data_IF_456976525199
#
_entry.id   IF_456976525199
#
_cell.length_a   1.000
_cell.length_b   1.000
_cell.length_c   1.000
_cell.angle_alpha   90.00
_cell.angle_beta   90.00
_cell.angle_gamma   90.00
#
_symmetry.space_group_name_H-M   'P 1'
#
loop_
_entity.id
_entity.type
_entity.pdbx_description
1 polymer ?
#
# COMPACT_ATOMS: atom_id res chain seq x y z
N UNK A 1 -32.03 -16.15 -15.49
CA UNK A 1 -31.74 -15.90 -16.25
C UNK A 1 -31.19 -14.11 -15.62
N UNK A 2 -29.82 -13.85 -16.01
CA UNK A 2 -29.04 -12.91 -15.60
C UNK A 2 -29.43 -12.13 -16.42
N UNK A 3 -29.50 -10.97 -16.53
CA UNK A 3 -29.17 -9.94 -17.53
C UNK A 3 -27.89 -8.87 -17.75
N UNK A 4 -27.80 -9.35 -18.90
CA UNK A 4 -26.84 -8.65 -19.71
C UNK A 4 -26.21 -7.02 -19.59
N UNK A 5 -25.34 -7.27 -18.94
CA UNK A 5 -25.08 -5.40 -18.31
C UNK A 5 -24.84 -4.52 -20.01
N UNK A 6 -25.52 -3.98 -20.02
CA UNK A 6 -24.79 -2.33 -21.32
C UNK A 6 -24.18 -1.89 -20.82
N UNK A 7 -23.15 -1.49 -21.95
CA UNK A 7 -22.21 -0.76 -21.61
C UNK A 7 -22.03 0.62 -21.62
N UNK A 8 -21.63 1.61 -20.24
CA UNK A 8 -22.09 2.74 -19.43
C UNK A 8 -20.61 3.53 -20.63
N UNK A 9 -21.22 4.84 -21.32
CA UNK A 9 -19.93 5.90 -21.45
C UNK A 9 -19.95 6.79 -20.56
N UNK A 10 -18.57 7.32 -20.39
CA UNK A 10 -18.17 8.17 -19.81
C UNK A 10 -17.85 9.56 -21.07
N UNK A 11 -18.75 10.30 -20.55
CA UNK A 11 -18.75 11.72 -20.98
C UNK A 11 -17.35 12.42 -20.51
N UNK A 12 -16.80 13.03 -21.51
CA UNK A 12 -15.48 13.85 -21.16
C UNK A 12 -16.41 14.83 -20.94
N UNK A 13 -15.74 15.65 -19.73
CA UNK A 13 -15.62 17.03 -19.24
C UNK A 13 -13.85 17.54 -19.28
N UNK A 14 -13.79 17.46 -20.13
CA UNK A 14 -12.57 18.58 -20.73
C UNK A 14 -12.82 19.71 -20.39
N UNK A 15 -12.42 20.73 -19.62
CA UNK A 15 -13.00 22.82 -19.64
C UNK A 15 -11.72 23.15 -18.63
N UNK A 16 -10.40 23.66 -19.32
CA UNK A 16 -9.51 24.17 -19.22
C UNK A 16 -9.31 24.68 -18.13
N UNK A 17 -8.27 25.22 -17.76
CA UNK A 17 -7.52 26.07 -17.04
C UNK A 17 -6.59 25.71 -15.91
N UNK A 18 -5.35 25.95 -15.44
CA UNK A 18 -4.29 25.70 -14.76
C UNK A 18 -4.20 24.33 -13.82
N UNK A 19 -2.98 24.33 -14.18
CA UNK A 19 -2.41 22.81 -13.61
C UNK A 19 -2.44 22.69 -12.26
N UNK A 20 -2.59 21.05 -11.91
CA UNK A 20 -2.37 20.65 -10.38
C UNK A 20 -1.85 19.21 -11.05
N UNK A 21 -0.25 19.02 -10.33
CA UNK A 21 0.19 17.92 -10.69
C UNK A 21 0.06 17.62 -9.48
N UNK A 22 -0.76 16.28 -8.79
CA UNK A 22 -1.65 15.94 -7.69
C UNK A 22 -0.43 14.64 -7.89
N UNK A 23 0.18 14.27 -7.15
CA UNK A 23 0.92 13.33 -6.94
C UNK A 23 0.52 11.99 -7.08
N UNK A 24 1.13 10.78 -8.09
CA UNK A 24 1.64 9.83 -7.38
C UNK A 24 0.65 8.70 -7.26
N UNK A 25 -0.16 8.81 -5.67
CA UNK A 25 -0.90 8.16 -5.02
C UNK A 25 -2.35 7.87 -5.02
N UNK A 26 -2.95 8.78 -5.43
CA UNK A 26 -4.39 9.32 -5.83
C UNK A 26 -5.12 8.45 -7.22
N UNK A 27 -4.25 7.75 -7.87
CA UNK A 27 -5.23 7.37 -9.08
C UNK A 27 -5.01 5.48 -8.63
N UNK A 28 -4.43 4.62 -7.49
CA UNK A 28 -4.78 3.64 -7.32
C UNK A 28 -5.55 3.15 -6.00
N UNK A 29 -6.70 4.10 -6.57
CA UNK A 29 -7.56 3.74 -6.45
C UNK A 29 -8.03 2.21 -7.41
N UNK A 30 -7.65 1.03 -6.91
CA UNK A 30 -8.02 -0.04 -8.23
C UNK A 30 -9.78 0.38 -8.45
N UNK A 31 -10.04 0.31 -9.30
CA UNK A 31 -10.91 0.46 -10.01
C UNK A 31 -12.12 -0.36 -9.32
N UNK A 32 -12.81 -0.74 -7.95
CA UNK A 32 -12.93 -1.84 -7.20
C UNK A 32 -14.53 -2.18 -7.85
N UNK A 33 -14.90 -1.39 -8.70
CA UNK A 33 -16.41 -1.57 -9.48
C UNK A 33 -16.15 -2.42 -9.71
N UNK A 34 -15.51 -3.76 -10.21
CA UNK A 34 -15.56 -4.84 -10.17
C UNK A 34 -15.94 -6.13 -9.24
N UNK A 35 -15.90 -5.54 -7.87
CA UNK A 35 -16.54 -6.67 -7.02
C UNK A 35 -17.79 -5.50 -6.48
N UNK A 36 -18.54 -5.63 -6.77
CA UNK A 36 -20.19 -5.72 -6.82
C UNK A 36 -20.72 -6.99 -5.53
N UNK A 37 -19.73 -7.88 -5.15
CA UNK A 37 -20.43 -8.46 -4.70
C UNK A 37 -19.05 -8.77 -2.87
N UNK A 38 -18.63 -8.05 -3.05
CA UNK A 38 -17.47 -8.06 -1.90
C UNK A 38 -17.27 -6.85 -0.51
N UNK A 39 -17.87 -6.70 0.35
CA UNK A 39 -18.30 -5.52 1.33
C UNK A 39 -17.11 -5.22 1.69
N UNK A 40 -15.51 -5.22 1.55
CA UNK A 40 -14.32 -4.65 2.69
C UNK A 40 -13.65 -3.82 1.56
N UNK A 41 -13.38 -2.65 2.32
CA UNK A 41 -13.03 -1.26 1.63
C UNK A 41 -11.12 -1.22 2.22
N UNK A 42 -10.13 -0.79 1.37
CA UNK A 42 -9.22 -0.47 1.95
C UNK A 42 -8.67 0.99 1.94
N UNK A 43 -8.60 1.90 2.94
CA UNK A 43 -8.04 3.61 2.85
C UNK A 43 -6.63 3.77 2.91
N UNK A 44 -6.56 4.10 1.36
CA UNK A 44 -5.28 4.70 0.94
C UNK A 44 -5.13 6.42 1.99
N UNK A 45 -4.07 6.80 2.72
CA UNK A 45 -4.14 7.64 3.38
C UNK A 45 -3.84 9.22 2.54
N UNK A 46 -4.62 9.36 1.53
CA UNK A 46 -4.75 10.72 1.12
C UNK A 46 -5.95 11.26 1.11
N UNK A 47 -6.68 10.72 2.01
CA UNK A 47 -8.23 11.28 1.75
C UNK A 47 -8.35 11.78 3.42
N UNK A 48 -7.69 12.68 4.20
CA UNK A 48 -7.37 13.61 5.33
C UNK A 48 -7.33 14.77 5.42
N UNK A 49 -7.18 15.20 3.86
CA UNK A 49 -6.67 16.83 3.78
C UNK A 49 -7.58 17.13 2.38
N UNK A 50 -7.96 17.72 2.01
CA UNK A 50 -8.65 18.47 1.32
C UNK A 50 -8.19 20.43 0.60
N UNK A 51 -7.67 20.16 -0.27
CA UNK A 51 -6.98 21.30 -0.94
C UNK A 51 -8.09 22.09 -1.47
N UNK A 52 -8.88 23.48 -0.28
CA UNK A 52 -9.66 23.99 -1.01
C UNK A 52 -9.31 25.41 -1.22
N UNK A 53 -8.18 25.71 -2.54
CA UNK A 53 -7.61 27.07 -2.74
C UNK A 53 -6.05 26.97 -2.36
N UNK A 54 -5.92 27.77 -1.77
CA UNK A 54 -4.31 27.74 -1.23
C UNK A 54 -4.09 27.39 0.07
N UNK A 55 -5.35 26.87 0.63
CA UNK A 55 -5.44 26.78 2.34
C UNK A 55 -5.48 24.86 3.05
N UNK A 56 -4.79 24.74 3.47
CA UNK A 56 -4.52 22.68 4.25
C UNK A 56 -5.50 23.00 5.11
N UNK A 57 -7.06 22.14 4.89
CA UNK A 57 -7.71 22.05 6.39
C UNK A 57 -7.38 21.11 6.75
N UNK A 58 -7.39 21.19 7.96
CA UNK A 58 -7.51 19.59 8.79
C UNK A 58 -8.99 19.10 9.04
N UNK A 59 -9.04 17.68 8.57
CA UNK A 59 -10.49 17.02 9.21
C UNK A 59 -10.29 16.66 10.12
N UNK A 60 -11.82 17.36 11.39
CA UNK A 60 -11.67 16.64 12.27
C UNK A 60 -12.59 15.19 12.79
N UNK A 61 -12.06 14.81 14.35
CA UNK A 61 -11.82 13.05 14.15
C UNK A 61 -13.90 13.30 13.27
N UNK A 62 -14.93 13.96 14.37
CA UNK A 62 -16.21 13.59 13.44
C UNK A 62 -16.78 14.28 12.20
N UNK A 63 -16.00 14.59 11.01
CA UNK A 63 -16.05 14.78 9.78
C UNK A 63 -14.86 13.45 8.72
N UNK A 64 -14.37 12.52 9.72
CA UNK A 64 -14.05 11.36 8.79
C UNK A 64 -15.20 10.45 9.53
N UNK A 65 -15.12 10.34 10.56
CA UNK A 65 -16.53 9.43 10.86
C UNK A 65 -17.48 9.24 10.01
N UNK A 66 -18.37 10.68 9.78
CA UNK A 66 -19.28 11.00 8.78
C UNK A 66 -18.99 10.66 6.88
N UNK A 67 -18.00 10.41 6.75
CA UNK A 67 -17.71 9.94 5.46
C UNK A 67 -17.30 8.65 5.00
N UNK A 68 -16.89 7.98 6.83
CA UNK A 68 -16.68 6.37 6.66
C UNK A 68 -18.08 5.55 7.36
N UNK A 69 -18.72 5.50 6.04
CA UNK A 69 -19.88 4.48 6.49
C UNK A 69 -19.28 3.47 7.26
N UNK A 70 -19.30 2.72 8.71
CA UNK A 70 -19.11 2.02 9.14
C UNK A 70 -17.27 1.49 9.78
N UNK A 71 -16.65 2.25 10.04
CA UNK A 71 -14.94 1.99 10.17
C UNK A 71 -14.95 0.36 10.21
N UNK A 72 -16.13 -0.74 10.92
CA UNK A 72 -15.59 -2.04 11.43
C UNK A 72 -15.39 -2.52 10.12
N UNK A 73 -15.68 -1.50 8.78
CA UNK A 73 -15.37 -2.65 7.65
C UNK A 73 -13.77 -2.39 6.56
N UNK A 74 -13.51 -1.57 7.49
CA UNK A 74 -11.90 -1.18 6.98
C UNK A 74 -10.78 -2.32 7.50
N UNK A 75 -10.27 -3.40 7.11
CA UNK A 75 -9.65 -4.28 7.72
C UNK A 75 -8.44 -3.86 7.55
N UNK A 76 -7.60 -2.89 7.19
CA UNK A 76 -6.06 -2.12 6.69
C UNK A 76 -6.10 -1.10 6.83
N UNK A 77 -5.15 -0.43 6.55
CA UNK A 77 -4.59 1.06 5.70
C UNK A 77 -3.04 1.39 5.66
N UNK A 78 -3.06 2.12 4.47
CA UNK A 78 -1.49 2.85 4.42
C UNK A 78 -1.07 3.99 4.52
N UNK A 79 -0.09 4.00 5.26
CA UNK A 79 0.10 5.48 5.85
C UNK A 79 1.24 6.28 4.84
N UNK A 80 0.74 6.11 3.23
CA UNK A 80 1.74 7.04 2.92
C UNK A 80 2.55 8.35 2.82
N UNK A 81 3.44 8.81 1.82
CA UNK A 81 4.06 10.16 1.66
C UNK A 81 3.38 11.66 1.45
N UNK A 82 3.36 11.84 2.83
CA UNK A 82 2.50 13.16 2.71
C UNK A 82 3.60 14.18 3.95
N UNK A 83 3.00 15.48 4.46
CA UNK A 83 3.43 16.00 5.41
C UNK A 83 3.57 15.14 6.49
N UNK A 84 5.30 15.38 7.33
CA UNK A 84 5.15 15.10 8.91
C UNK A 84 4.08 15.15 9.45
N UNK A 85 3.22 16.20 9.56
CA UNK A 85 2.17 16.73 10.61
C UNK A 85 0.86 15.34 10.15
N UNK A 86 0.51 15.57 9.38
CA UNK A 86 -0.68 14.68 8.19
C UNK A 86 -0.16 13.07 8.36
N UNK A 87 0.83 12.60 8.51
CA UNK A 87 1.22 11.51 8.88
C UNK A 87 1.23 11.10 10.24
N UNK A 88 1.95 11.75 11.26
CA UNK A 88 1.68 11.53 12.47
C UNK A 88 0.05 11.79 13.05
N UNK A 89 -0.64 12.36 12.12
CA UNK A 89 -1.94 12.59 12.99
C UNK A 89 -2.74 11.29 12.15
N UNK A 90 -2.64 11.08 11.10
CA UNK A 90 -2.95 9.88 10.63
C UNK A 90 -2.79 8.31 11.24
N UNK A 91 -1.09 8.17 12.17
CA UNK A 91 -1.51 6.93 12.57
C UNK A 91 -1.85 7.25 13.93
N UNK A 92 -2.07 7.99 14.46
CA UNK A 92 -2.72 8.52 15.80
C UNK A 92 -4.10 7.83 15.71
N UNK A 93 -4.97 8.37 14.69
CA UNK A 93 -6.40 8.09 14.44
C UNK A 93 -6.29 6.25 14.12
N UNK A 94 -5.58 6.03 13.25
CA UNK A 94 -5.66 4.35 13.09
C UNK A 94 -5.26 3.71 14.11
N UNK A 95 -4.73 4.25 14.90
CA UNK A 95 -4.24 3.22 16.50
C UNK A 95 -5.35 3.55 17.22
N UNK A 96 -6.10 4.54 17.51
CA UNK A 96 -7.34 5.08 18.16
C UNK A 96 -8.65 3.96 17.95
N UNK A 97 -8.79 3.92 15.94
CA UNK A 97 -9.57 3.08 15.49
C UNK A 97 -9.40 1.33 15.61
N UNK A 98 -8.36 1.45 16.09
CA UNK A 98 -7.61 -0.29 16.14
C UNK A 98 -7.41 -0.70 14.51
N UNK A 99 -7.37 -0.02 13.61
CA UNK A 99 -7.28 -0.15 12.11
C UNK A 99 -5.80 -0.66 11.90
N UNK A 100 -5.35 -1.80 12.04
CA UNK A 100 -3.69 -2.22 11.16
C UNK A 100 -2.87 -1.66 10.89
N UNK A 101 -1.80 -0.91 10.37
CA UNK A 101 -1.23 -0.10 9.22
C UNK A 101 -0.16 -0.27 8.68
N UNK A 102 0.15 -0.08 7.42
CA UNK A 102 1.52 0.43 7.34
C UNK A 102 1.73 1.72 7.30
N UNK A 103 3.22 1.71 7.76
CA UNK A 103 4.15 3.55 7.72
C UNK A 103 5.28 3.22 6.37
N UNK A 104 4.53 4.46 5.52
CA UNK A 104 5.27 4.46 4.26
C UNK A 104 5.73 5.59 4.05
N UNK A 105 6.67 6.03 4.82
CA UNK A 105 7.39 7.55 4.95
C UNK A 105 8.34 7.65 3.40
N UNK A 106 8.69 7.01 2.69
CA UNK A 106 9.21 7.29 1.44
C UNK A 106 10.47 8.24 1.93
N UNK A 107 9.82 9.35 0.26
CA UNK A 107 10.78 10.41 0.56
C UNK A 107 10.66 11.47 1.41
N UNK A 108 9.97 11.52 2.20
CA UNK A 108 9.64 12.04 3.88
C UNK A 108 10.41 11.92 4.70
N UNK A 109 10.85 10.71 4.52
CA UNK A 109 11.90 10.18 5.78
C UNK A 109 12.99 11.19 6.49
N UNK A 110 13.53 11.53 5.32
CA UNK A 110 14.37 13.37 6.28
C UNK A 110 13.81 13.97 6.84
N UNK A 111 12.59 14.39 6.73
CA UNK A 111 11.76 15.57 7.56
C UNK A 111 11.16 15.39 8.35
N UNK A 112 11.48 13.70 9.07
CA UNK A 112 10.70 13.87 10.44
C UNK A 112 11.77 14.21 11.66
N UNK A 113 11.34 14.44 12.75
CA UNK A 113 12.12 14.55 13.61
C UNK A 113 12.66 13.41 14.50
N UNK A 114 13.54 13.02 15.19
CA UNK A 114 13.88 11.83 15.69
C UNK A 114 13.03 11.14 16.41
N UNK A 115 12.07 12.16 17.71
CA UNK A 115 11.28 11.69 18.57
C UNK A 115 9.94 11.06 17.34
N UNK A 116 9.78 11.93 16.71
CA UNK A 116 8.61 11.39 15.87
C UNK A 116 8.40 10.58 15.06
N UNK A 117 9.42 10.05 14.31
CA UNK A 117 9.99 8.36 13.60
C UNK A 117 10.18 7.93 14.77
N UNK A 118 10.55 7.65 15.70
CA UNK A 118 10.75 6.60 16.84
C UNK A 118 8.92 6.35 17.33
N UNK A 119 8.06 7.73 17.64
CA UNK A 119 6.34 7.74 17.84
C UNK A 119 5.87 6.52 16.70
N UNK A 120 5.77 7.28 15.53
CA UNK A 120 5.13 6.26 14.55
C UNK A 120 5.39 4.95 14.06
N UNK A 121 6.71 4.57 14.53
CA UNK A 121 7.17 3.30 14.58
C UNK A 121 6.42 2.87 15.18
N UNK A 122 6.44 3.29 16.79
CA UNK A 122 5.88 2.06 17.47
C UNK A 122 4.29 2.48 17.42
N UNK A 123 3.42 2.81 16.97
CA UNK A 123 1.98 3.08 16.44
C UNK A 123 1.48 2.01 15.39
N UNK A 124 2.50 1.57 14.70
CA UNK A 124 2.01 1.15 13.16
C UNK A 124 2.65 -0.10 13.19
N UNK A 125 1.77 -0.98 12.41
CA UNK A 125 2.00 -2.24 12.30
C UNK A 125 3.14 -2.84 11.60
N UNK A 126 3.51 -2.63 10.24
CA UNK A 126 4.43 -2.63 9.39
C UNK A 126 5.06 -1.59 8.86
N UNK A 127 6.28 -1.48 9.09
CA UNK A 127 7.21 -0.54 8.28
C UNK A 127 7.61 -0.98 6.74
N UNK A 128 7.60 -0.18 5.82
CA UNK A 128 7.22 -0.41 4.30
C UNK A 128 8.53 0.62 3.74
N UNK A 129 9.74 0.29 2.89
CA UNK A 129 10.61 0.78 2.53
C UNK A 129 11.53 0.11 1.55
N UNK A 130 11.99 1.28 0.41
CA UNK A 130 13.64 0.73 -0.19
C UNK A 130 14.66 0.43 0.69
N UNK A 131 15.77 -0.23 0.47
CA UNK A 131 16.91 0.13 1.00
C UNK A 131 17.52 1.00 1.77
N UNK A 132 17.43 2.39 0.96
CA UNK A 132 18.01 3.36 1.20
C UNK A 132 17.11 4.43 1.84
N UNK A 133 15.64 3.97 2.22
CA UNK A 133 14.94 4.73 2.87
C UNK A 133 14.83 3.86 4.39
N UNK A 134 14.94 2.63 4.38
CA UNK A 134 15.06 1.70 5.58
C UNK A 134 16.30 2.43 6.01
N UNK A 135 17.52 2.19 5.74
CA UNK A 135 18.46 2.64 6.31
C UNK A 135 18.82 4.23 6.74
N UNK A 136 18.01 4.80 5.95
CA UNK A 136 17.71 6.54 6.78
C UNK A 136 16.82 6.29 8.19
N UNK A 137 16.11 5.59 7.68
CA UNK A 137 15.17 5.28 9.23
C UNK A 137 15.60 4.79 10.30
N UNK A 138 17.03 3.81 10.41
CA UNK A 138 17.85 3.41 11.11
C UNK A 138 18.61 4.39 11.69
N UNK A 139 19.21 5.33 10.87
CA UNK A 139 20.22 5.84 11.40
C UNK A 139 19.50 7.17 11.81
N UNK A 140 18.27 8.04 11.12
CA UNK A 140 18.04 8.77 12.04
C UNK A 140 17.13 8.98 13.67
N UNK A 141 16.46 7.97 13.66
CA UNK A 141 15.78 7.33 14.81
C UNK A 141 16.84 6.78 15.69
N UNK A 142 17.96 6.41 15.47
CA UNK A 142 18.77 5.58 15.97
C UNK A 142 19.04 4.20 16.76
N UNK A 143 17.83 3.65 16.15
CA UNK A 143 16.79 2.15 16.53
C UNK A 143 18.02 1.12 15.44
N UNK A 144 18.42 -0.07 16.16
CA UNK A 144 18.74 -1.10 15.50
C UNK A 144 16.97 -2.12 14.84
N UNK A 145 17.53 -2.70 13.76
CA UNK A 145 16.53 -3.60 13.37
C UNK A 145 15.59 -4.35 13.99
N UNK A 146 16.26 -5.25 15.06
CA UNK A 146 15.44 -5.51 16.48
C UNK A 146 14.56 -4.51 16.88
N UNK A 147 14.90 -3.58 17.32
CA UNK A 147 14.11 -2.73 18.45
C UNK A 147 13.45 -2.22 17.28
N UNK A 148 13.50 -1.89 16.26
CA UNK A 148 12.07 -1.57 14.95
C UNK A 148 11.15 -2.54 15.10
N UNK A 149 11.84 -3.98 15.21
CA UNK A 149 10.75 -4.86 15.03
C UNK A 149 9.79 -5.66 16.52
N UNK A 150 10.46 -4.64 17.53
CA UNK A 150 9.88 -4.79 18.42
C UNK A 150 9.06 -3.77 18.86
N UNK A 151 8.68 -2.51 17.89
CA UNK A 151 7.58 -1.35 17.73
C UNK A 151 7.36 -2.44 16.13
N UNK A 152 7.47 -2.52 15.34
CA UNK A 152 6.75 -2.82 14.12
C UNK A 152 6.88 -4.24 13.93
N UNK A 153 5.55 -5.33 13.64
CA UNK A 153 5.81 -6.23 13.52
C UNK A 153 6.24 -6.88 12.79
N UNK A 154 6.40 -5.82 11.47
CA UNK A 154 7.40 -6.45 10.22
C UNK A 154 8.13 -5.43 9.36
N UNK A 155 8.92 -5.44 9.13
CA UNK A 155 10.01 -4.65 8.12
C UNK A 155 9.78 -4.96 6.53
N UNK A 156 9.48 -4.35 5.87
CA UNK A 156 9.32 -5.13 4.51
C UNK A 156 10.50 -4.09 3.30
N UNK A 157 11.20 -4.86 3.16
CA UNK A 157 12.30 -3.82 2.35
C UNK A 157 12.66 -4.37 0.95
N UNK A 158 11.84 -3.02 0.13
CA UNK A 158 12.11 -3.47 -1.44
C UNK A 158 13.51 -2.97 -2.45
N UNK A 159 13.77 -4.03 -3.41
CA UNK A 159 15.48 -4.02 -3.74
C UNK A 159 15.09 -3.83 -5.43
N UNK A 160 13.77 -3.15 -5.48
CA UNK A 160 13.58 -3.16 -7.78
C UNK A 160 13.64 -4.57 -7.98
N UNK A 161 14.55 -5.14 -9.11
CA UNK A 161 14.76 -6.12 -9.65
C UNK A 161 15.33 -7.18 -9.11
N UNK A 162 15.53 -7.07 -7.69
CA UNK A 162 16.18 -7.88 -7.08
C UNK A 162 14.77 -8.51 -5.69
N UNK A 163 13.93 -7.93 -6.28
CA UNK A 163 12.78 -8.48 -5.61
C UNK A 163 12.50 -7.57 -4.14
N UNK A 164 12.37 -8.11 -2.68
CA UNK A 164 11.99 -7.62 -1.80
C UNK A 164 12.21 -8.96 -0.54
N UNK A 165 12.85 -8.25 0.32
CA UNK A 165 12.71 -8.79 1.69
C UNK A 165 11.90 -8.71 2.95
N UNK A 166 11.10 -9.33 3.65
CA UNK A 166 10.35 -9.52 4.55
C UNK A 166 10.74 -9.96 5.69
N UNK A 167 11.58 -9.57 6.74
CA UNK A 167 11.46 -9.62 8.07
C UNK A 167 10.86 -8.94 8.93
N UNK A 168 10.44 -10.31 10.01
CA UNK A 168 9.45 -10.22 11.22
C UNK A 168 9.86 -11.17 12.40
N UNK A 169 9.21 -10.79 13.61
CA UNK A 169 9.77 -11.61 14.88
C UNK A 169 8.95 -12.66 14.72
N UNK A 170 9.73 -13.65 14.88
CA UNK A 170 8.46 -15.13 15.32
C UNK A 170 7.85 -15.15 16.91
N UNK A 171 7.02 -16.28 17.27
CA UNK A 171 6.11 -16.60 18.22
C UNK A 171 7.81 -16.66 19.42
N UNK A 172 8.65 -17.20 19.14
CA UNK A 172 9.82 -17.21 20.22
C UNK A 172 10.81 -16.44 19.91
N UNK A 173 10.66 -14.86 19.85
CA UNK A 173 11.39 -13.97 19.61
C UNK A 173 12.23 -13.73 18.68
N UNK A 174 12.54 -15.28 17.75
CA UNK A 174 13.64 -14.58 16.68
C UNK A 174 12.96 -13.95 15.24
N UNK A 175 14.35 -12.98 15.19
CA UNK A 175 14.05 -12.54 13.67
C UNK A 175 14.27 -13.32 12.52
N UNK A 176 13.52 -12.94 11.60
CA UNK A 176 13.39 -13.91 10.77
C UNK A 176 13.26 -12.91 9.45
N UNK A 177 13.91 -13.56 8.63
CA UNK A 177 14.13 -12.55 7.16
C UNK A 177 14.14 -13.83 5.81
N UNK A 178 12.95 -13.49 5.15
CA UNK A 178 12.67 -13.69 3.53
C UNK A 178 12.74 -13.15 2.40
N UNK A 179 13.29 -14.00 1.99
CA UNK A 179 13.37 -13.12 0.49
C UNK A 179 12.22 -13.21 -0.36
N UNK A 180 11.96 -12.32 -0.85
CA UNK A 180 10.67 -12.49 -1.83
C UNK A 180 11.37 -12.18 -3.54
N UNK A 181 11.58 -13.38 -4.35
CA UNK A 181 11.97 -13.23 -5.81
C UNK A 181 10.72 -12.49 -6.08
N UNK A 182 11.07 -11.43 -7.52
CA UNK A 182 10.48 -10.80 -8.56
C UNK A 182 9.86 -11.90 -9.48
N UNK A 183 8.57 -11.28 -9.68
CA UNK A 183 7.51 -12.33 -10.70
C UNK A 183 7.91 -11.70 -12.23
N UNK A 184 8.97 -12.74 -13.03
CA UNK A 184 9.26 -12.09 -14.01
C UNK A 184 8.33 -11.78 -15.39
N UNK A 185 8.24 -10.42 -15.66
CA UNK A 185 7.62 -10.23 -16.68
C UNK A 185 7.49 -10.36 -17.51
N UNK A 186 6.39 -10.11 -18.84
CA UNK A 186 6.68 -10.37 -20.13
C UNK A 186 7.56 -9.63 -20.84
N UNK A 187 7.71 -8.14 -20.47
CA UNK A 187 8.39 -7.09 -20.87
C UNK A 187 8.61 -6.18 -20.13
N UNK A 188 9.84 -4.95 -19.92
CA UNK A 188 10.04 -4.04 -19.05
C UNK A 188 9.58 -2.57 -19.85
N UNK A 189 9.05 -2.05 -19.66
CA UNK A 189 8.52 -0.90 -20.52
C UNK A 189 8.57 0.57 -19.61
N UNK A 190 8.20 0.64 -18.47
CA UNK A 190 8.41 1.28 -17.45
C UNK A 190 8.70 1.06 -16.18
N UNK A 191 9.50 1.68 -15.11
CA UNK A 191 9.54 1.12 -13.88
C UNK A 191 8.56 2.28 -12.98
N UNK A 192 8.41 3.31 -13.74
CA UNK A 192 6.86 4.19 -12.73
C UNK A 192 6.24 3.40 -12.02
N UNK A 193 6.08 3.71 -11.01
CA UNK A 193 4.80 2.84 -9.95
C UNK A 193 5.00 1.60 -9.87
N UNK A 194 5.75 0.81 -10.13
CA UNK A 194 6.76 -0.79 -9.60
C UNK A 194 6.38 -0.97 -8.20
N UNK A 195 6.80 0.38 -7.64
CA UNK A 195 6.59 0.19 -5.60
C UNK A 195 5.03 0.74 -5.55
N UNK A 196 3.93 1.20 -5.90
CA UNK A 196 3.25 1.57 -5.62
C UNK A 196 2.05 0.21 -5.57
N UNK A 197 2.31 -0.66 -7.42
CA UNK A 197 1.83 -2.00 -7.93
C UNK A 197 1.99 -2.47 -6.73
N UNK A 198 3.25 -2.60 -6.54
CA UNK A 198 4.22 -3.60 -5.05
C UNK A 198 3.09 -3.71 -3.70
N UNK A 199 2.87 -1.93 -3.32
CA UNK A 199 1.89 -1.70 -1.84
C UNK A 199 0.63 -2.17 -2.26
N UNK A 200 -0.01 -2.04 -3.23
CA UNK A 200 -1.39 -2.21 -4.05
C UNK A 200 -1.34 -3.90 -3.87
N UNK A 201 -0.47 -4.95 -4.33
CA UNK A 201 -0.77 -5.97 -4.12
C UNK A 201 -0.28 -6.58 -2.44
N UNK A 202 0.44 -6.08 -1.60
CA UNK A 202 0.40 -6.32 -0.37
C UNK A 202 -1.12 -6.08 0.48
N UNK A 203 -1.91 -4.60 0.12
CA UNK A 203 -2.95 -4.56 1.05
C UNK A 203 -4.06 -5.24 0.50
N UNK A 204 -3.97 -5.59 -0.96
CA UNK A 204 -4.65 -6.84 -1.26
C UNK A 204 -4.97 -7.62 -0.87
N UNK A 205 -3.52 -8.19 -0.46
CA UNK A 205 -3.68 -9.92 -0.37
C UNK A 205 -4.59 -9.88 1.31
N UNK A 206 -3.59 -8.31 2.62
CA UNK A 206 -4.15 -8.36 3.46
C UNK A 206 -5.37 -8.61 4.13
N UNK A 207 -6.56 -7.54 3.19
CA UNK A 207 -7.69 -7.49 2.82
C UNK A 207 -8.64 -8.99 2.54
N UNK A 208 -7.81 -9.43 1.87
CA UNK A 208 -8.21 -11.10 1.64
C UNK A 208 -7.55 -12.01 2.33
N UNK A 209 -7.21 -11.48 3.34
CA UNK A 209 -6.96 -12.29 4.88
C UNK A 209 -5.76 -13.40 4.64
N UNK A 210 -5.20 -13.18 3.20
CA UNK A 210 -3.55 -14.05 3.21
C UNK A 210 -2.48 -13.52 4.40
N UNK A 211 -1.90 -14.71 4.01
CA UNK A 211 -0.70 -14.27 5.65
C UNK A 211 0.02 -12.87 4.64
N UNK A 212 0.95 -12.18 5.50
CA UNK A 212 1.81 -10.99 5.00
C UNK A 212 2.87 -11.29 4.02
N UNK A 213 3.46 -12.90 4.00
CA UNK A 213 4.32 -13.49 3.40
C UNK A 213 3.60 -13.20 1.56
N UNK A 214 2.37 -13.89 1.54
CA UNK A 214 1.50 -14.28 0.52
C UNK A 214 1.07 -12.68 -0.03
N UNK A 215 0.94 -11.84 0.94
CA UNK A 215 1.11 -10.49 0.31
C UNK A 215 1.97 -9.66 -0.19
N UNK A 216 3.08 -9.77 0.33
CA UNK A 216 4.79 -9.50 -0.40
C UNK A 216 4.34 -10.26 -1.62
N UNK A 217 4.29 -11.67 -1.59
CA UNK A 217 4.24 -12.15 -2.75
C UNK A 217 3.36 -11.66 -4.10
N UNK A 218 2.12 -11.48 -3.51
CA UNK A 218 0.85 -10.80 -4.73
C UNK A 218 1.46 -9.47 -4.71
N UNK A 219 2.35 -8.89 -4.31
CA UNK A 219 2.62 -7.57 -4.15
C UNK A 219 3.81 -7.77 -5.74
N UNK A 220 4.92 -8.58 -5.44
CA UNK A 220 5.59 -9.03 -6.26
C UNK A 220 5.27 -9.01 -7.79
N UNK A 221 4.01 -9.77 -7.69
CA UNK A 221 2.84 -10.52 -8.63
C UNK A 221 2.55 -8.97 -9.34
N UNK A 222 2.07 -8.15 -8.76
CA UNK A 222 0.94 -6.94 -9.19
C UNK A 222 2.23 -5.73 -9.83
N UNK A 223 3.41 -5.98 -9.17
CA UNK A 223 4.76 -5.40 -9.62
C UNK A 223 5.05 -5.63 -10.93
N UNK A 224 5.03 -7.04 -10.95
CA UNK A 224 5.54 -7.06 -12.61
C UNK A 224 4.17 -7.16 -13.56
N UNK A 225 3.41 -6.71 -13.48
CA UNK A 225 2.14 -6.18 -14.51
C UNK A 225 2.44 -4.69 -14.47
N UNK A 226 2.63 -3.81 -13.17
CA UNK A 226 2.77 -2.87 -13.56
C UNK A 226 3.83 -2.31 -14.97
N UNK A 227 4.78 -3.01 -14.31
CA UNK A 227 6.65 -2.86 -15.65
C UNK A 227 6.21 -2.99 -16.92
N UNK A 228 4.90 -3.63 -17.42
CA UNK A 228 4.75 -4.24 -18.48
C UNK A 228 4.24 -3.12 -19.60
N UNK A 229 3.92 -1.73 -18.98
CA UNK A 229 3.07 -0.35 -19.53
C UNK A 229 3.47 0.32 -19.27
N UNK A 230 3.37 1.37 -19.86
CA UNK A 230 3.80 3.07 -19.84
C UNK A 230 2.92 3.38 -18.68
N UNK A 231 3.61 4.31 -17.47
CA UNK A 231 2.84 4.64 -16.88
C UNK A 231 2.41 3.99 -15.89
N UNK A 232 2.12 4.62 -14.63
CA UNK A 232 1.18 3.72 -13.28
C UNK A 232 0.38 3.19 -13.46
N UNK A 233 -0.72 3.09 -14.07
CA UNK A 233 -2.27 3.21 -14.35
C UNK A 233 -2.97 2.35 -15.51
N UNK A 234 -2.16 1.70 -16.67
CA UNK A 234 -2.12 1.78 -17.46
C UNK A 234 -2.29 0.31 -17.73
N UNK A 235 -1.82 -0.58 -16.75
CA UNK A 235 -1.91 -1.97 -16.87
C UNK A 235 -3.23 -2.61 -16.60
N UNK A 236 -3.38 -3.74 -17.32
CA UNK A 236 -4.54 -4.60 -17.56
C UNK A 236 -4.43 -5.57 -17.69
N UNK A 237 -4.68 -6.58 -16.23
CA UNK A 237 -4.57 -8.05 -15.97
C UNK A 237 -5.98 -8.63 -15.58
N UNK A 238 -6.49 -10.00 -15.49
CA UNK A 238 -7.18 -10.26 -14.57
C UNK A 238 -6.82 -11.20 -13.41
N UNK A 239 -7.53 -11.96 -12.81
CA UNK A 239 -7.26 -13.02 -11.94
C UNK A 239 -6.38 -14.16 -12.54
N UNK A 240 -6.88 -14.67 -13.63
CA UNK A 240 -6.78 -15.89 -14.13
C UNK A 240 -5.02 -15.29 -14.74
N UNK A 241 -4.73 -14.34 -14.87
CA UNK A 241 -3.18 -14.04 -15.24
C UNK A 241 -2.29 -13.84 -13.84
N UNK A 242 -3.30 -13.66 -12.40
CA UNK A 242 -2.30 -13.06 -11.59
C UNK A 242 -1.92 -14.53 -11.07
N UNK A 243 -2.92 -15.42 -11.08
CA UNK A 243 -3.05 -16.63 -10.44
C UNK A 243 -2.07 -17.69 -11.15
N UNK A 244 -1.81 -17.54 -12.50
CA UNK A 244 -1.07 -18.28 -13.32
C UNK A 244 0.51 -17.83 -12.94
N UNK A 245 0.80 -16.35 -12.90
CA UNK A 245 2.26 -15.48 -12.34
C UNK A 245 2.38 -15.91 -11.01
N UNK A 246 1.32 -16.18 -10.13
CA UNK A 246 1.84 -16.21 -9.28
C UNK A 246 2.08 -17.72 -8.84
N UNK A 247 1.43 -19.09 -8.97
CA UNK A 247 1.93 -20.06 -9.53
C UNK A 247 3.16 -20.28 -10.19
N UNK A 248 3.53 -19.88 -11.43
CA UNK A 248 4.64 -19.70 -11.93
C UNK A 248 5.93 -19.43 -11.33
N UNK A 249 6.10 -18.25 -10.33
CA UNK A 249 6.81 -17.61 -9.27
C UNK A 249 6.97 -18.37 -7.71
N UNK A 250 5.77 -18.72 -7.22
CA UNK A 250 5.94 -19.03 -5.80
C UNK A 250 5.78 -20.58 -6.11
N UNK A 251 5.46 -21.72 -6.90
CA UNK A 251 5.36 -22.96 -7.26
C UNK A 251 3.94 -23.14 -5.91
N UNK A 252 2.96 -22.25 -5.95
CA UNK A 252 1.66 -22.58 -5.60
C UNK A 252 0.66 -21.22 -5.17
N UNK A 253 -0.56 -21.44 -5.14
CA UNK A 253 -1.65 -20.52 -5.54
C UNK A 253 -2.18 -20.19 -4.32
N UNK A 254 -2.26 -19.80 -3.31
CA UNK A 254 -3.05 -19.04 -2.10
C UNK A 254 -4.31 -18.96 -2.34
N UNK A 255 -4.98 -19.98 -1.30
CA UNK A 255 -6.60 -20.59 -1.40
C UNK A 255 -7.60 -18.60 -1.46
N UNK A 256 -7.03 -18.09 -0.46
CA UNK A 256 -7.76 -16.82 -0.94
C UNK A 256 -8.09 -16.11 -2.42
N UNK A 257 -6.77 -16.63 -2.96
CA UNK A 257 -6.95 -16.23 -5.17
C UNK A 257 -7.39 -16.97 -5.70
N UNK A 258 -7.58 -18.46 -5.44
CA UNK A 258 -8.40 -19.74 -6.03
C UNK A 258 -9.71 -19.63 -5.82
N UNK A 259 -10.40 -18.59 -5.18
CA UNK A 259 -12.05 -18.45 -4.43
C UNK A 259 -12.68 -17.05 -5.71
N UNK A 260 -11.79 -16.15 -5.96
CA UNK A 260 -12.20 -14.95 -6.67
C UNK A 260 -12.36 -14.98 -8.38
#
# INVERSE_FOLDING_TARGET
>A
HIPIATPIRVEDTTGAGDGYRAGILTGLILNMTLLDSCRLGAIIGSFVVETIGAQTQLFNFEQVRKRFFNPEEFSYAINSTQSVEAMMNFATQLKKLNIPSIFDPGQVTPLFQKENLINILKISDILIGNNHEIEKIKEKSGLSEKTILEHAKAIIITKGSEGSELAYTDENNKILKIHIPIATPIRVEDTTGAGDGYRAGILTGLILNMTLLDSCRLGAIIGSFVVETIGAQTQLFNFEQVRKRFFNTFGHTPSELENI
#
